data_IF_077293557287
#
_entry.id   IF_077293557287
#
_cell.length_a   1.000
_cell.length_b   1.000
_cell.length_c   1.000
_cell.angle_alpha   90.00
_cell.angle_beta   90.00
_cell.angle_gamma   90.00
#
_symmetry.space_group_name_H-M   'P 1'
#
loop_
_entity.id
_entity.type
_entity.pdbx_description
1 polymer ?
#
# COMPACT_ATOMS: atom_id res chain seq x y z
N UNK A 1 60.84 -33.38 29.08
CA UNK A 1 61.49 -34.85 28.28
C UNK A 1 60.27 -35.97 28.74
N UNK A 2 59.75 -36.47 27.17
CA UNK A 2 58.73 -37.37 27.48
C UNK A 2 57.57 -37.04 26.51
N UNK A 3 57.12 -36.48 25.70
CA UNK A 3 55.90 -37.45 24.88
C UNK A 3 55.87 -38.33 25.04
N UNK A 4 54.34 -39.15 24.76
CA UNK A 4 54.17 -40.01 24.17
C UNK A 4 52.78 -39.77 23.62
N UNK A 5 52.32 -39.35 22.62
CA UNK A 5 51.52 -39.09 21.58
C UNK A 5 50.76 -41.16 21.71
N UNK A 6 49.52 -41.37 22.15
CA UNK A 6 48.50 -42.50 21.51
C UNK A 6 47.36 -42.12 20.99
N UNK A 7 47.41 -41.97 19.22
CA UNK A 7 46.09 -42.21 18.72
C UNK A 7 45.97 -43.02 18.89
N UNK A 8 44.45 -43.20 19.05
CA UNK A 8 43.55 -43.91 18.21
C UNK A 8 42.49 -43.44 18.46
N UNK A 9 42.33 -43.19 16.62
CA UNK A 9 41.27 -41.98 16.39
C UNK A 9 40.25 -43.67 15.38
N UNK A 10 38.52 -43.58 16.11
CA UNK A 10 37.56 -43.74 15.35
C UNK A 10 36.19 -42.88 15.83
N UNK A 11 36.00 -41.59 15.14
CA UNK A 11 34.51 -41.04 15.34
C UNK A 11 33.53 -41.55 16.77
N UNK A 12 33.16 -40.32 17.31
CA UNK A 12 33.35 -38.86 16.77
C UNK A 12 32.68 -37.97 18.30
N UNK A 13 32.99 -36.84 18.57
CA UNK A 13 32.28 -35.93 19.37
C UNK A 13 32.83 -36.36 20.76
N UNK A 14 34.15 -35.59 21.04
CA UNK A 14 34.30 -35.20 22.70
C UNK A 14 33.71 -33.85 22.96
N UNK A 15 32.81 -34.17 23.81
CA UNK A 15 32.07 -32.84 24.45
C UNK A 15 33.40 -31.61 24.78
N UNK A 16 33.94 -30.75 24.69
CA UNK A 16 34.40 -29.77 25.21
C UNK A 16 33.45 -28.98 25.58
N UNK A 17 32.97 -28.94 27.29
CA UNK A 17 31.86 -28.00 27.79
C UNK A 17 32.76 -26.67 27.57
N UNK A 18 32.29 -25.71 26.48
CA UNK A 18 32.22 -24.08 26.23
C UNK A 18 31.35 -23.38 27.07
N UNK A 19 32.08 -23.02 27.66
CA UNK A 19 31.59 -21.45 28.58
C UNK A 19 30.79 -20.53 27.91
N UNK A 20 29.22 -20.76 27.48
CA UNK A 20 29.10 -19.82 26.19
C UNK A 20 27.94 -18.53 27.02
N UNK A 21 29.23 -17.61 27.57
CA UNK A 21 28.76 -16.50 27.53
C UNK A 21 28.31 -15.96 26.53
N UNK A 22 26.53 -15.18 26.57
CA UNK A 22 26.40 -14.52 25.41
C UNK A 22 26.16 -12.96 26.10
N UNK A 23 27.27 -11.98 25.06
CA UNK A 23 27.10 -10.31 25.70
C UNK A 23 26.09 -9.73 24.55
N UNK A 24 25.29 -8.88 25.19
CA UNK A 24 24.27 -8.04 24.27
C UNK A 24 24.57 -6.73 24.71
N UNK A 25 24.73 -5.87 23.76
CA UNK A 25 24.68 -4.27 23.40
C UNK A 25 23.52 -3.55 23.69
N UNK A 26 23.26 -3.00 24.56
CA UNK A 26 22.37 -2.27 25.48
C UNK A 26 22.95 -0.35 24.93
N UNK A 27 22.00 0.56 25.38
CA UNK A 27 22.26 1.87 25.22
C UNK A 27 22.80 2.16 26.09
N UNK A 28 23.09 1.65 27.30
CA UNK A 28 24.30 1.96 28.93
C UNK A 28 25.33 1.00 28.54
N UNK A 29 25.72 0.27 27.64
CA UNK A 29 27.03 -0.32 28.11
C UNK A 29 26.95 -2.05 27.08
N UNK A 30 27.80 -3.03 27.20
CA UNK A 30 27.78 -4.34 27.06
C UNK A 30 27.08 -5.12 28.31
N UNK A 31 26.38 -5.63 28.32
CA UNK A 31 25.81 -7.04 29.35
C UNK A 31 26.02 -8.31 29.03
N UNK A 32 26.94 -8.68 30.12
CA UNK A 32 27.34 -10.08 30.11
C UNK A 32 26.80 -11.17 30.84
N UNK A 33 25.88 -11.98 30.09
CA UNK A 33 25.17 -13.21 30.79
C UNK A 33 25.72 -14.74 30.71
N UNK A 34 25.59 -15.06 32.34
CA UNK A 34 26.82 -16.45 32.22
C UNK A 34 25.85 -17.84 31.59
N UNK A 35 26.04 -18.27 31.10
CA UNK A 35 25.45 -19.30 30.07
C UNK A 35 24.96 -20.54 31.30
N UNK A 36 24.94 -20.37 32.02
CA UNK A 36 24.59 -21.68 33.27
C UNK A 36 23.15 -21.88 33.65
N UNK A 37 22.28 -21.28 33.42
CA UNK A 37 21.23 -21.61 33.93
C UNK A 37 19.86 -21.49 32.73
N UNK A 38 19.53 -22.13 33.02
CA UNK A 38 17.86 -22.55 31.67
C UNK A 38 17.51 -21.30 32.24
N UNK A 39 17.19 -20.61 31.63
CA UNK A 39 16.38 -19.30 31.62
C UNK A 39 14.94 -19.55 30.84
N UNK A 40 14.79 -19.81 32.42
CA UNK A 40 13.09 -20.53 31.85
C UNK A 40 12.66 -18.82 31.24
N UNK A 41 12.35 -18.94 29.87
CA UNK A 41 11.64 -17.74 29.14
C UNK A 41 10.13 -18.32 29.22
N UNK A 42 9.79 -17.82 30.32
CA UNK A 42 8.06 -17.70 30.48
C UNK A 42 7.52 -17.89 28.40
N UNK A 43 6.56 -18.90 28.21
CA UNK A 43 6.74 -18.65 26.63
C UNK A 43 5.62 -17.51 27.05
N UNK A 44 6.16 -16.25 26.32
CA UNK A 44 5.30 -14.89 25.68
C UNK A 44 4.21 -15.51 25.29
N UNK A 45 2.70 -15.21 26.39
CA UNK A 45 1.63 -15.55 26.89
C UNK A 45 1.29 -14.42 25.34
N UNK A 46 0.92 -15.28 24.30
CA UNK A 46 -0.33 -15.21 23.26
C UNK A 46 -1.16 -14.94 23.60
N UNK A 47 -1.66 -13.24 24.02
CA UNK A 47 -2.77 -12.84 24.31
C UNK A 47 -3.10 -13.35 22.71
N UNK A 48 -4.41 -14.49 22.91
CA UNK A 48 -5.08 -14.09 22.03
C UNK A 48 -5.89 -12.82 21.00
N UNK A 49 -4.84 -12.51 20.09
CA UNK A 49 -4.99 -11.26 19.29
C UNK A 49 -6.37 -12.09 18.73
N UNK A 50 -7.27 -10.88 18.85
CA UNK A 50 -8.12 -10.75 18.04
C UNK A 50 -7.70 -10.90 16.56
N UNK A 51 -8.40 -11.40 15.80
CA UNK A 51 -7.95 -11.39 14.48
C UNK A 51 -7.27 -10.03 13.51
N UNK A 52 -6.62 -9.87 13.01
CA UNK A 52 -6.65 -7.97 12.41
C UNK A 52 -7.66 -7.81 11.70
N UNK A 53 -8.04 -6.33 12.08
CA UNK A 53 -9.51 -6.45 11.24
C UNK A 53 -9.67 -6.65 9.85
N UNK A 54 -10.41 -7.15 9.42
CA UNK A 54 -10.56 -7.30 7.87
C UNK A 54 -10.24 -6.03 7.04
N UNK A 55 -9.89 -5.93 5.46
CA UNK A 55 -10.02 -5.07 5.03
C UNK A 55 -11.11 -3.87 4.77
N UNK A 56 -12.19 -4.54 4.92
CA UNK A 56 -13.36 -3.66 4.92
C UNK A 56 -13.52 -3.03 6.68
N UNK A 57 -13.20 -3.77 7.35
CA UNK A 57 -12.95 -3.31 8.70
C UNK A 57 -11.88 -1.96 9.18
N UNK A 58 -10.73 -1.80 8.42
CA UNK A 58 -9.58 -1.33 8.46
C UNK A 58 -10.53 0.00 8.19
N UNK A 59 -11.50 0.29 7.06
CA UNK A 59 -11.83 1.81 6.38
C UNK A 59 -10.62 2.00 5.32
N UNK A 60 -10.46 3.37 4.97
CA UNK A 60 -10.18 4.21 3.95
C UNK A 60 -8.32 4.02 4.48
N UNK A 61 -7.16 3.35 3.94
CA UNK A 61 -6.32 3.83 4.39
C UNK A 61 -5.43 4.51 3.48
N UNK A 62 -5.37 5.78 3.66
CA UNK A 62 -5.55 7.18 2.70
C UNK A 62 -4.05 6.83 2.28
N UNK A 63 -3.78 6.51 1.23
CA UNK A 63 -2.21 6.03 0.72
C UNK A 63 -1.87 7.18 -0.59
N UNK A 64 -3.33 6.85 -1.31
CA UNK A 64 -3.02 7.89 -2.56
C UNK A 64 -4.23 9.20 -3.35
N UNK A 65 -3.55 9.74 -3.35
CA UNK A 65 -4.61 11.23 -4.37
C UNK A 65 -5.51 10.51 -5.80
N UNK A 66 -6.48 11.05 -6.31
CA UNK A 66 -6.90 11.26 -7.46
C UNK A 66 -7.52 12.47 -8.17
N UNK A 67 -6.94 13.02 -9.19
CA UNK A 67 -7.47 13.35 -9.97
C UNK A 67 -8.75 12.93 -11.48
N UNK A 68 -9.42 12.95 -11.33
CA UNK A 68 -10.61 12.20 -12.69
C UNK A 68 -11.33 13.60 -13.20
N UNK A 69 -11.03 13.98 -14.37
CA UNK A 69 -11.56 14.71 -15.25
C UNK A 69 -12.48 13.98 -16.18
N UNK A 70 -13.70 14.44 -16.80
CA UNK A 70 -14.51 14.00 -17.21
C UNK A 70 -14.97 15.08 -18.84
N UNK A 71 -14.87 14.75 -20.06
CA UNK A 71 -15.39 15.38 -21.08
C UNK A 71 -15.84 14.81 -21.97
N UNK A 72 -16.76 16.03 -22.67
CA UNK A 72 -17.75 15.25 -23.50
C UNK A 72 -17.03 14.75 -25.18
N UNK A 73 -15.65 14.56 -25.27
CA UNK A 73 -14.71 14.26 -26.59
C UNK A 73 -14.54 15.10 -27.72
N UNK A 74 -15.99 16.52 -27.58
CA UNK A 74 -15.99 17.19 -28.75
C UNK A 74 -15.04 18.26 -27.96
N UNK A 75 -15.25 18.74 -27.03
CA UNK A 75 -15.19 20.40 -26.60
C UNK A 75 -14.14 19.82 -25.03
N UNK A 76 -12.86 20.16 -25.37
CA UNK A 76 -12.10 20.19 -24.25
C UNK A 76 -12.61 21.04 -23.30
N UNK A 77 -13.46 21.93 -23.77
CA UNK A 77 -13.30 23.32 -23.18
C UNK A 77 -14.27 23.33 -21.93
N UNK A 78 -14.66 22.19 -21.58
CA UNK A 78 -16.19 21.81 -20.65
C UNK A 78 -15.92 20.33 -20.33
N UNK A 79 -15.55 20.81 -18.92
CA UNK A 79 -14.62 19.49 -17.77
C UNK A 79 -15.01 19.31 -16.09
N UNK A 80 -15.59 18.24 -16.06
CA UNK A 80 -16.19 17.86 -14.82
C UNK A 80 -15.28 17.31 -14.21
N UNK A 81 -14.38 17.96 -13.11
CA UNK A 81 -13.14 17.04 -12.43
C UNK A 81 -13.95 16.62 -11.14
N UNK A 82 -13.47 15.44 -10.50
CA UNK A 82 -13.52 15.08 -9.39
C UNK A 82 -12.39 14.87 -8.96
N UNK A 83 -12.00 15.56 -7.84
CA UNK A 83 -10.78 14.67 -6.44
C UNK A 83 -10.89 14.34 -5.00
N UNK A 84 -9.84 13.53 -4.92
CA UNK A 84 -10.30 12.97 -3.81
C UNK A 84 -9.14 12.25 -3.56
N UNK A 85 -9.63 10.67 -2.57
CA UNK A 85 -8.75 10.52 -2.15
C UNK A 85 -9.21 8.58 -2.13
N UNK A 86 -7.74 7.65 -2.51
CA UNK A 86 -8.16 6.19 -3.05
C UNK A 86 -7.45 5.61 -2.15
N UNK A 87 -7.41 4.21 -2.01
CA UNK A 87 -6.89 3.50 -1.20
C UNK A 87 -5.51 2.56 -2.31
N UNK A 88 -5.83 2.67 -3.09
CA UNK A 88 -4.87 2.68 -4.24
C UNK A 88 -5.50 2.66 -5.60
N UNK A 89 -4.47 3.45 -6.24
CA UNK A 89 -4.73 4.12 -7.48
C UNK A 89 -4.62 2.77 -8.59
N UNK A 90 -4.12 1.46 -8.37
CA UNK A 90 -4.06 0.86 -9.54
C UNK A 90 -5.70 0.40 -9.38
N UNK A 91 -5.79 -0.11 -8.51
CA UNK A 91 -7.38 -0.60 -8.09
C UNK A 91 -8.66 0.56 -8.67
N UNK A 92 -8.23 1.84 -8.43
CA UNK A 92 -9.41 2.97 -8.60
C UNK A 92 -9.29 2.81 -10.08
N UNK A 93 -8.29 2.62 -10.91
CA UNK A 93 -7.78 2.99 -12.22
C UNK A 93 -8.88 2.07 -12.84
N UNK A 94 -8.49 0.95 -12.80
CA UNK A 94 -9.78 -0.14 -13.16
C UNK A 94 -10.46 -0.35 -13.08
N UNK A 95 -11.27 0.11 -12.30
CA UNK A 95 -12.86 0.22 -12.11
C UNK A 95 -13.46 1.43 -12.70
N UNK A 96 -12.78 2.37 -12.47
CA UNK A 96 -12.85 3.71 -13.35
C UNK A 96 -13.01 3.20 -14.71
N UNK A 97 -12.01 2.68 -15.28
CA UNK A 97 -11.47 2.71 -16.81
C UNK A 97 -12.52 1.14 -17.81
N UNK A 98 -13.15 0.44 -16.63
CA UNK A 98 -14.07 -0.57 -16.72
C UNK A 98 -15.70 0.14 -16.77
N UNK A 99 -15.92 0.95 -16.29
CA UNK A 99 -17.11 2.23 -15.80
C UNK A 99 -17.23 2.79 -17.28
N UNK A 100 -15.93 3.41 -17.23
CA UNK A 100 -16.37 4.08 -18.35
C UNK A 100 -15.97 3.32 -20.25
N UNK A 101 -15.40 2.36 -20.29
CA UNK A 101 -15.53 1.71 -21.21
C UNK A 101 -17.20 0.95 -20.95
N UNK A 102 -17.70 0.96 -20.29
CA UNK A 102 -18.90 0.17 -20.63
C UNK A 102 -20.00 1.33 -20.43
N UNK A 103 -20.31 2.77 -20.29
CA UNK A 103 -20.81 3.84 -20.73
C UNK A 103 -20.51 4.33 -22.22
N UNK A 104 -19.43 3.21 -22.83
CA UNK A 104 -19.38 3.76 -24.49
C UNK A 104 -18.60 4.88 -23.93
N UNK A 105 -17.84 5.51 -23.21
CA UNK A 105 -16.61 6.46 -23.29
C UNK A 105 -15.25 5.96 -23.31
N UNK A 106 -14.41 6.62 -23.28
CA UNK A 106 -12.82 6.38 -23.89
C UNK A 106 -11.76 7.33 -22.92
N UNK A 107 -11.23 6.74 -22.29
CA UNK A 107 -10.03 7.02 -21.68
C UNK A 107 -8.76 7.77 -22.49
N UNK A 108 -9.36 9.20 -22.32
CA UNK A 108 -8.22 10.07 -22.91
C UNK A 108 -6.88 10.74 -22.58
N UNK A 109 -6.83 10.37 -21.34
CA UNK A 109 -4.91 10.16 -20.39
C UNK A 109 -5.08 9.82 -19.14
N UNK A 110 -4.56 8.34 -18.70
CA UNK A 110 -4.20 7.71 -17.68
C UNK A 110 -2.49 7.96 -17.24
N UNK A 111 -2.37 9.06 -16.24
CA UNK A 111 -1.10 8.77 -15.98
C UNK A 111 -1.09 8.55 -14.17
N UNK A 112 -0.41 8.53 -13.77
CA UNK A 112 0.31 7.68 -12.31
C UNK A 112 1.77 8.50 -11.79
N UNK A 113 1.25 9.70 -11.28
CA UNK A 113 2.55 10.17 -10.57
C UNK A 113 2.68 10.16 -9.25
N UNK A 114 4.13 9.83 -9.16
CA UNK A 114 4.51 9.64 -7.93
C UNK A 114 5.40 10.97 -7.61
N UNK A 115 4.33 11.30 -6.30
CA UNK A 115 4.96 12.63 -5.57
C UNK A 115 6.01 12.61 -4.45
N UNK A 116 5.95 11.59 -3.60
CA UNK A 116 6.46 10.94 -2.98
C UNK A 116 7.10 9.26 -3.05
N UNK A 117 8.35 8.56 -2.33
CA UNK A 117 7.96 7.22 -2.39
C UNK A 117 7.23 6.69 -1.94
N UNK A 118 6.41 6.92 -1.32
CA UNK A 118 4.59 6.26 -1.24
C UNK A 118 4.09 6.87 -1.84
N UNK A 119 3.75 8.05 -1.97
CA UNK A 119 2.27 8.89 -2.57
C UNK A 119 1.70 9.48 -3.80
N UNK A 120 1.42 8.37 -4.66
CA UNK A 120 0.90 8.20 -5.40
C UNK A 120 -0.16 8.99 -6.02
N UNK A 121 -0.26 9.78 -7.01
CA UNK A 121 -1.39 10.05 -7.66
C UNK A 121 -1.85 10.20 -8.74
N UNK A 122 -3.42 9.34 -9.03
CA UNK A 122 -3.52 9.29 -10.36
C UNK A 122 -4.33 10.36 -11.33
N UNK A 123 -4.03 10.69 -11.97
CA UNK A 123 -4.49 12.13 -13.14
C UNK A 123 -5.08 11.09 -14.27
N UNK A 124 -6.39 10.80 -14.28
CA UNK A 124 -7.28 10.62 -15.61
C UNK A 124 -8.22 11.66 -15.97
N UNK A 125 -8.05 11.46 -17.30
CA UNK A 125 -9.40 12.27 -18.11
C UNK A 125 -9.83 11.42 -19.04
N UNK A 126 -10.68 10.89 -18.67
CA UNK A 126 -12.02 10.64 -19.76
C UNK A 126 -13.29 11.01 -20.52
N UNK A 127 -13.57 10.82 -22.09
CA UNK A 127 -13.69 11.33 -22.87
C UNK A 127 -15.39 10.57 -22.74
N UNK A 128 -16.52 11.14 -21.62
CA UNK A 128 -17.58 9.90 -21.92
C UNK A 128 -18.46 10.92 -22.43
N UNK A 129 -19.57 10.31 -23.59
CA UNK A 129 -20.98 10.56 -24.47
C UNK A 129 -22.01 11.67 -23.04
N UNK A 130 -21.16 13.47 -23.13
CA UNK A 130 -22.03 14.16 -22.07
C UNK A 130 -22.68 14.60 -23.30
N UNK A 131 -23.88 15.07 -22.55
CA UNK A 131 -24.52 16.23 -22.95
C UNK A 131 -24.23 17.69 -22.58
N UNK A 132 -23.86 18.62 -23.07
CA UNK A 132 -23.41 20.03 -22.95
C UNK A 132 -22.26 20.21 -22.05
N UNK A 133 -21.31 19.51 -22.17
CA UNK A 133 -20.24 19.40 -20.95
C UNK A 133 -20.15 19.37 -19.35
N UNK A 134 -22.00 19.13 -19.02
CA UNK A 134 -21.86 18.28 -17.84
C UNK A 134 -22.56 16.74 -17.90
N UNK A 135 -21.82 15.48 -17.69
CA UNK A 135 -22.50 14.77 -17.39
C UNK A 135 -23.61 14.27 -16.39
N UNK A 136 -24.55 13.91 -17.45
CA UNK A 136 -26.29 13.73 -16.20
C UNK A 136 -25.90 12.44 -15.50
N UNK A 137 -25.09 12.16 -15.96
CA UNK A 137 -24.79 10.34 -15.31
C UNK A 137 -23.41 10.66 -14.66
N UNK A 138 -23.03 12.23 -14.21
CA UNK A 138 -21.50 12.00 -12.95
C UNK A 138 -21.97 10.85 -11.93
N UNK A 139 -22.87 10.46 -11.43
CA UNK A 139 -23.65 9.76 -10.41
C UNK A 139 -22.94 8.71 -10.96
N UNK A 140 -22.68 7.84 -12.18
CA UNK A 140 -22.14 6.78 -12.18
C UNK A 140 -20.61 6.73 -12.24
N UNK A 141 -19.94 7.78 -12.92
CA UNK A 141 -18.51 7.95 -12.13
C UNK A 141 -18.10 8.08 -10.87
N UNK A 142 -19.03 8.63 -10.15
CA UNK A 142 -18.89 8.56 -8.54
C UNK A 142 -19.07 7.28 -7.95
N UNK A 143 -20.06 6.59 -8.17
CA UNK A 143 -20.24 5.07 -7.52
C UNK A 143 -19.43 5.13 -8.50
N UNK A 144 -18.86 4.45 -9.74
CA UNK A 144 -17.31 3.63 -9.64
C UNK A 144 -16.29 4.23 -8.57
N UNK A 145 -16.23 5.14 -8.71
CA UNK A 145 -14.86 5.85 -7.82
C UNK A 145 -15.43 5.25 -6.24
N UNK A 146 -16.55 5.77 -5.50
CA UNK A 146 -16.54 5.08 -4.77
C UNK A 146 -16.79 3.36 -4.73
N UNK A 147 -16.87 2.63 -5.30
CA UNK A 147 -16.71 1.10 -5.63
C UNK A 147 -15.34 0.60 -5.73
N UNK A 148 -14.44 1.95 -6.50
CA UNK A 148 -13.14 1.22 -6.80
C UNK A 148 -12.26 1.87 -5.29
N UNK A 149 -12.78 1.93 -4.30
CA UNK A 149 -11.93 1.98 -3.01
C UNK A 149 -11.68 3.87 -3.01
N UNK A 150 -12.30 4.76 -3.99
CA UNK A 150 -12.00 6.41 -3.80
C UNK A 150 -13.35 6.86 -2.62
N UNK A 151 -12.76 8.16 -2.28
CA UNK A 151 -13.60 9.05 -1.86
C UNK A 151 -13.83 10.40 -2.80
N UNK A 152 -14.61 10.73 -2.79
CA UNK A 152 -14.92 12.30 -3.76
C UNK A 152 -14.76 13.42 -2.70
N UNK A 153 -13.62 14.10 -2.57
CA UNK A 153 -13.38 15.23 -1.22
C UNK A 153 -14.31 16.53 -2.69
N UNK A 154 -13.78 16.65 -3.62
CA UNK A 154 -14.36 17.99 -4.27
C UNK A 154 -14.58 17.97 -5.69
N UNK A 155 -15.55 18.59 -6.04
CA UNK A 155 -16.17 18.39 -7.59
C UNK A 155 -16.27 19.83 -8.03
N UNK A 156 -15.31 20.12 -9.10
CA UNK A 156 -15.71 21.47 -9.95
C UNK A 156 -16.44 21.10 -11.50
N UNK A 157 -16.33 22.42 -11.74
CA UNK A 157 -17.00 22.32 -13.16
C UNK A 157 -16.46 23.32 -13.73
N UNK A 158 -15.16 23.78 -14.83
CA UNK A 158 -14.59 24.21 -15.81
C UNK A 158 -15.07 24.26 -16.78
N UNK A 159 -15.23 25.53 -17.72
CA UNK A 159 -15.25 26.07 -18.24
C UNK A 159 -14.50 26.95 -18.93
N UNK A 160 -12.98 27.12 -20.09
CA UNK A 160 -12.74 27.53 -20.92
C UNK A 160 -13.24 28.52 -21.69
N UNK A 161 -13.21 29.74 -21.65
CA UNK A 161 -13.36 30.27 -22.73
C UNK A 161 -12.36 30.63 -23.13
N UNK A 162 -12.18 30.40 -24.93
CA UNK A 162 -10.97 30.92 -25.49
C UNK A 162 -11.43 31.98 -26.14
N UNK A 163 -10.70 33.16 -25.38
CA UNK A 163 -11.30 35.16 -26.11
C UNK A 163 -10.62 35.30 -26.67
#
# INVERSE_FOLDING_TARGET
MGEQTTQETKAGAVWLACSDVITLLTTDGFVTLPSGNSFKVEPRVRVDQAPLPTVDEQGLCVGACFTIAATNGADPSRRLAMLGFCRSVSDLSEVVEDAVLSCGGKIVLNQIELKSGIHEILKMTVAIPLLNGVPPQHEYLRSAISSGGGIVEKMYRQWQMYG
#
